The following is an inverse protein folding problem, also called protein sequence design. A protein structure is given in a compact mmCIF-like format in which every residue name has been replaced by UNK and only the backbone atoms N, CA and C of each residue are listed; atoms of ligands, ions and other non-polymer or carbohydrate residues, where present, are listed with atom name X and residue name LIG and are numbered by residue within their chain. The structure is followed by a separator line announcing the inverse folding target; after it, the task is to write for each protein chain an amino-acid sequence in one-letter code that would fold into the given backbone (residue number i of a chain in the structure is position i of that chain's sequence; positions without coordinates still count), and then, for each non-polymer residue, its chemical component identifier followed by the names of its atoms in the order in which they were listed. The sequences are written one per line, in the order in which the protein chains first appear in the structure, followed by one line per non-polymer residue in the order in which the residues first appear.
data_IF_168751212833
#
_entry.id   IF_168751212833
#
_cell.length_a   1.000
_cell.length_b   1.000
_cell.length_c   1.000
_cell.angle_alpha   90.00
_cell.angle_beta   90.00
_cell.angle_gamma   90.00
#
_symmetry.space_group_name_H-M   'P 1'
#
loop_
_entity.id
_entity.type
_entity.pdbx_description
1 polymer ?
#
# COMPACT_ATOMS: atom_id res chain seq x y z
N UNK A 1 12.65 26.35 16.16
CA UNK A 1 13.64 25.19 16.27
C UNK A 1 14.02 25.31 14.70
N UNK A 2 14.77 24.82 14.67
CA UNK A 2 15.65 24.75 12.83
C UNK A 2 15.42 22.91 12.91
N UNK A 3 14.98 22.86 11.76
CA UNK A 3 14.76 20.93 12.04
C UNK A 3 15.10 21.30 10.01
N UNK A 4 16.24 20.32 10.01
CA UNK A 4 16.21 19.64 8.32
C UNK A 4 16.15 18.33 8.13
N UNK A 5 15.92 17.96 6.82
CA UNK A 5 15.96 16.34 6.63
C UNK A 5 17.62 16.19 6.01
N UNK A 6 17.88 14.66 6.37
CA UNK A 6 18.85 14.04 5.72
C UNK A 6 18.25 13.16 4.76
N UNK A 7 18.63 12.59 3.80
CA UNK A 7 18.52 11.53 2.91
C UNK A 7 19.50 10.80 2.66
N UNK A 8 20.03 9.84 3.30
CA UNK A 8 21.54 8.90 2.84
C UNK A 8 21.17 8.48 1.81
N UNK A 9 22.13 8.25 0.80
CA UNK A 9 22.39 7.54 0.15
C UNK A 9 23.51 7.69 -0.93
N UNK A 10 23.43 5.41 -0.39
CA UNK A 10 25.00 4.92 -0.94
C UNK A 10 24.96 4.38 -2.44
N UNK A 11 25.80 4.06 -3.12
CA UNK A 11 25.61 3.11 -4.49
C UNK A 11 26.04 2.31 -4.66
N UNK A 12 26.46 1.64 -3.17
CA UNK A 12 26.97 0.32 -3.10
C UNK A 12 25.53 -0.60 -2.78
N UNK A 13 24.87 -0.49 -3.24
CA UNK A 13 23.66 -2.02 -2.72
C UNK A 13 23.67 -2.91 -4.06
N UNK A 14 24.04 -3.97 -2.75
CA UNK A 14 24.29 -5.81 -3.95
C UNK A 14 23.20 -6.16 -4.29
N UNK A 15 22.63 -5.61 -3.76
CA UNK A 15 20.87 -6.25 -4.67
C UNK A 15 20.18 -5.90 -6.12
N UNK A 16 20.69 -4.43 -5.99
CA UNK A 16 20.34 -3.52 -6.87
C UNK A 16 21.61 -2.04 -7.28
N UNK A 17 22.53 -2.49 -7.42
CA UNK A 17 23.70 -1.46 -7.88
C UNK A 17 23.07 0.03 -8.67
N UNK A 18 23.32 0.99 -7.53
CA UNK A 18 23.36 2.21 -8.04
C UNK A 18 21.39 2.54 -7.92
N UNK A 19 21.10 2.17 -6.86
CA UNK A 19 19.96 1.96 -6.62
C UNK A 19 19.43 3.49 -6.51
N UNK A 20 20.17 4.42 -6.07
CA UNK A 20 19.17 6.40 -5.57
C UNK A 20 19.28 6.88 -7.38
N UNK A 21 19.92 6.12 -8.12
CA UNK A 21 19.64 6.50 -9.16
C UNK A 21 19.13 5.84 -10.50
N UNK A 22 18.31 4.87 -9.64
CA UNK A 22 17.71 4.02 -10.65
C UNK A 22 16.66 5.14 -11.23
N UNK A 23 16.44 4.87 -12.68
CA UNK A 23 14.75 5.97 -13.21
C UNK A 23 13.69 5.33 -12.89
N UNK A 24 12.69 6.58 -12.11
CA UNK A 24 11.57 6.22 -11.79
C UNK A 24 10.82 6.98 -13.04
N UNK A 25 9.84 6.83 -14.18
CA UNK A 25 8.97 7.74 -15.06
C UNK A 25 10.05 8.79 -15.23
N UNK A 26 11.50 8.56 -15.29
CA UNK A 26 12.52 9.92 -15.92
C UNK A 26 12.99 10.52 -15.29
N UNK A 27 12.46 10.26 -13.73
CA UNK A 27 13.26 10.77 -12.55
C UNK A 27 14.25 9.95 -12.43
N UNK A 28 15.63 10.20 -11.77
CA UNK A 28 16.35 9.34 -10.48
C UNK A 28 15.35 8.86 -9.02
N UNK A 29 15.37 7.73 -8.71
CA UNK A 29 14.87 7.33 -7.36
C UNK A 29 15.72 8.53 -6.10
N UNK A 30 16.56 9.03 -6.11
CA UNK A 30 16.73 9.96 -5.14
C UNK A 30 15.78 11.32 -5.50
N UNK A 31 15.62 11.61 -6.55
CA UNK A 31 14.76 12.80 -6.94
C UNK A 31 13.37 12.79 -6.11
N UNK A 32 12.89 11.58 -6.43
CA UNK A 32 11.39 11.36 -5.86
C UNK A 32 11.64 11.63 -4.79
N UNK A 33 12.32 10.82 -4.01
CA UNK A 33 12.20 11.47 -2.77
C UNK A 33 12.99 12.84 -1.99
N UNK A 34 13.54 13.20 -2.23
CA UNK A 34 14.28 14.65 -2.01
C UNK A 34 13.25 15.64 -2.72
N UNK A 35 12.00 15.36 -4.02
CA UNK A 35 11.14 16.82 -4.22
C UNK A 35 10.23 16.05 -2.55
N UNK A 36 9.31 14.95 -2.05
CA UNK A 36 8.52 14.72 -1.45
C UNK A 36 8.93 15.56 -0.15
N UNK A 37 10.21 15.13 0.10
CA UNK A 37 10.87 15.64 1.41
C UNK A 37 11.11 16.97 1.15
N UNK A 38 11.18 17.65 0.42
CA UNK A 38 11.25 19.47 -0.10
C UNK A 38 9.78 20.23 0.41
N UNK A 39 8.74 19.15 -0.02
CA UNK A 39 7.25 19.87 0.37
C UNK A 39 7.10 20.14 1.30
N UNK A 40 7.70 20.12 2.72
CA UNK A 40 7.59 19.71 3.65
C UNK A 40 7.96 21.30 4.63
N UNK A 41 6.56 22.11 4.88
CA UNK A 41 7.26 23.43 5.20
C UNK A 41 7.66 23.65 6.24
N UNK A 42 7.62 23.04 7.22
CA UNK A 42 8.74 22.73 8.41
C UNK A 42 10.13 22.28 8.67
N UNK A 43 10.28 22.11 7.09
CA UNK A 43 11.93 22.09 7.31
C UNK A 43 12.87 22.80 6.03
N UNK A 44 13.67 23.69 7.36
CA UNK A 44 14.68 24.44 6.65
C UNK A 44 15.77 24.24 5.74
N UNK A 45 15.82 23.11 5.80
CA UNK A 45 17.02 22.76 4.88
C UNK A 45 16.95 20.71 4.06
N UNK A 46 16.81 20.91 3.24
CA UNK A 46 16.81 19.16 2.69
C UNK A 46 18.57 18.96 2.02
N UNK A 47 19.18 18.25 2.91
CA UNK A 47 20.78 17.30 2.73
C UNK A 47 20.61 16.23 2.01
N UNK A 48 21.39 15.81 1.00
CA UNK A 48 21.33 14.41 0.42
C UNK A 48 22.58 14.04 1.02
N UNK A 49 22.87 13.30 1.60
CA UNK A 49 24.17 12.62 2.27
C UNK A 49 24.25 11.65 1.73
N UNK A 50 25.75 11.32 0.76
CA UNK A 50 25.92 10.09 0.10
C UNK A 50 28.11 10.46 -0.09
N UNK A 51 27.99 9.04 -0.40
CA UNK A 51 30.16 8.81 -0.21
C UNK A 51 30.07 8.66 -2.13
N UNK A 52 29.26 8.91 -2.61
CA UNK A 52 29.58 8.83 -4.15
C UNK A 52 29.29 10.36 -4.82
N UNK A 53 30.57 10.73 -6.07
CA UNK A 53 30.08 11.88 -6.62
C UNK A 53 29.24 12.04 -7.80
N UNK A 54 28.38 10.29 -8.05
CA UNK A 54 27.59 10.49 -9.38
C UNK A 54 26.31 10.61 -8.93
N UNK A 55 25.69 10.21 -7.61
CA UNK A 55 24.71 10.81 -6.76
C UNK A 55 24.72 12.51 -6.27
N UNK A 56 25.87 13.17 -5.98
CA UNK A 56 26.22 14.50 -5.88
C UNK A 56 25.59 15.15 -7.00
N UNK A 57 26.32 14.48 -8.14
CA UNK A 57 26.20 15.32 -9.88
C UNK A 57 24.67 15.28 -10.31
N UNK A 58 24.26 13.47 -9.99
CA UNK A 58 22.84 13.87 -10.19
C UNK A 58 21.38 14.45 -9.00
N UNK A 59 22.05 15.04 -7.98
CA UNK A 59 21.10 15.79 -6.81
C UNK A 59 20.91 16.88 -7.34
N UNK A 60 22.62 17.57 -7.83
CA UNK A 60 22.73 19.13 -8.20
C UNK A 60 22.22 19.20 -9.78
N UNK A 61 21.87 18.16 -10.75
CA UNK A 61 21.42 18.70 -11.72
C UNK A 61 20.35 18.63 -11.52
N UNK A 62 19.36 18.37 -10.49
CA UNK A 62 17.44 18.93 -10.20
C UNK A 62 18.03 20.29 -9.48
N UNK A 63 18.91 20.71 -8.98
CA UNK A 63 18.60 21.80 -8.31
C UNK A 63 19.13 21.73 -6.77
N UNK A 64 18.92 19.90 -6.22
CA UNK A 64 18.67 19.27 -4.98
C UNK A 64 20.56 19.75 -4.25
N UNK A 65 20.36 19.67 -2.74
CA UNK A 65 21.47 19.75 -2.08
C UNK A 65 22.23 18.46 -1.90
N UNK A 66 23.41 18.31 -1.91
CA UNK A 66 24.32 17.03 -1.57
C UNK A 66 25.50 17.43 -0.78
N UNK A 67 25.66 16.35 0.03
CA UNK A 67 26.93 16.48 1.25
C UNK A 67 27.88 15.18 0.72
N UNK A 68 28.75 15.52 0.03
CA UNK A 68 29.83 14.35 0.35
C UNK A 68 30.44 13.78 1.99
N UNK A 69 30.31 12.69 2.10
CA UNK A 69 30.26 12.28 3.51
C UNK A 69 31.54 11.02 3.40
N UNK A 70 31.96 10.75 4.56
CA UNK A 70 33.29 9.54 4.71
C UNK A 70 32.55 8.38 3.82
N UNK A 71 32.98 7.49 3.06
CA UNK A 71 32.75 6.19 2.80
C UNK A 71 32.55 5.23 3.93
N UNK A 72 33.81 5.49 5.28
CA UNK A 72 33.67 4.82 6.47
C UNK A 72 32.50 4.60 7.46
N UNK A 73 31.66 5.40 7.40
CA UNK A 73 31.03 5.40 8.09
C UNK A 73 30.24 3.59 8.50
N UNK A 74 30.18 3.36 9.45
CA UNK A 74 29.58 1.97 9.40
C UNK A 74 27.87 1.75 9.35
N UNK A 75 27.61 3.23 10.32
CA UNK A 75 25.82 3.43 9.94
C UNK A 75 25.48 4.30 9.45
N UNK A 76 23.97 4.29 9.44
CA UNK A 76 23.13 5.29 8.51
C UNK A 76 23.39 6.78 9.61
N UNK A 77 23.32 6.43 10.74
CA UNK A 77 23.11 7.18 12.09
C UNK A 77 24.92 7.94 12.48
N UNK A 78 25.85 6.95 12.00
CA UNK A 78 26.74 8.18 12.28
C UNK A 78 27.08 8.76 10.67
N UNK A 79 26.76 8.73 9.48
CA UNK A 79 26.89 9.35 8.52
C UNK A 79 25.97 10.89 8.93
N UNK A 80 24.63 10.70 9.72
CA UNK A 80 23.88 11.59 10.26
C UNK A 80 24.70 13.28 10.57
N UNK A 81 25.82 12.37 11.89
CA UNK A 81 26.20 13.20 12.77
C UNK A 81 27.28 14.00 11.91
N UNK A 82 28.11 13.50 10.75
CA UNK A 82 28.68 14.21 10.06
C UNK A 82 28.20 15.47 9.30
N UNK A 83 26.60 15.08 8.50
CA UNK A 83 25.66 15.88 8.00
C UNK A 83 25.71 17.27 9.18
N UNK A 84 25.47 16.75 10.69
CA UNK A 84 25.22 18.01 11.49
C UNK A 84 26.38 19.11 11.42
N UNK A 85 27.65 18.72 11.36
CA UNK A 85 28.76 19.49 11.71
C UNK A 85 29.06 20.45 10.23
N UNK A 86 27.96 20.17 8.98
CA UNK A 86 28.01 21.11 7.98
C UNK A 86 26.22 21.83 8.11
N UNK A 87 25.48 21.52 8.44
CA UNK A 87 24.17 21.98 8.76
C UNK A 87 23.88 21.45 10.05
N UNK A 88 23.63 22.63 11.00
CA UNK A 88 23.45 22.76 12.31
C UNK A 88 22.25 22.98 12.65
N UNK A 89 21.30 22.42 12.89
CA UNK A 89 19.94 22.08 13.15
C UNK A 89 19.69 21.45 15.05
N UNK A 90 18.55 21.80 15.32
CA UNK A 90 18.21 21.13 16.59
C UNK A 90 17.36 19.72 16.50
N UNK A 91 16.84 19.68 15.13
CA UNK A 91 16.31 18.33 14.78
C UNK A 91 16.39 18.08 13.39
N UNK A 92 16.87 16.54 13.18
CA UNK A 92 17.17 16.03 11.80
C UNK A 92 16.27 14.72 11.73
N UNK A 93 15.19 15.36 10.77
CA UNK A 93 13.97 14.01 9.60
C UNK A 93 15.69 13.13 8.93
N UNK A 94 15.67 11.77 9.71
CA UNK A 94 16.02 10.76 8.58
C UNK A 94 15.20 10.10 7.47
N UNK A 95 15.19 10.44 6.53
CA UNK A 95 14.75 9.42 5.30
C UNK A 95 15.06 8.81 4.68
N UNK A 96 14.96 7.63 4.43
CA UNK A 96 15.64 6.77 3.51
C UNK A 96 15.95 7.08 1.69
N UNK A 97 16.57 6.86 1.19
CA UNK A 97 16.82 7.66 0.02
C UNK A 97 16.08 6.47 -1.24
N UNK A 98 15.80 5.39 -0.24
CA UNK A 98 15.55 4.06 -1.41
C UNK A 98 13.88 4.07 -0.98
N UNK A 99 13.27 5.54 -0.47
CA UNK A 99 11.56 5.50 -0.17
C UNK A 99 10.84 6.13 -1.33
N UNK A 100 11.06 6.17 -2.22
CA UNK A 100 10.32 7.23 -3.80
C UNK A 100 9.30 7.81 -3.39
N UNK A 101 8.19 6.86 -2.56
CA UNK A 101 6.92 7.13 -2.48
C UNK A 101 6.51 7.38 -0.66
N UNK A 102 7.56 7.44 -0.04
CA UNK A 102 7.49 8.30 1.28
C UNK A 102 6.38 9.71 1.53
N UNK A 103 5.57 9.64 2.40
CA UNK A 103 4.39 10.56 2.28
C UNK A 103 4.92 11.20 3.23
N UNK A 104 4.69 12.75 2.12
CA UNK A 104 4.80 13.91 3.51
C UNK A 104 3.90 14.18 4.30
N UNK A 105 2.66 13.47 4.46
CA UNK A 105 1.93 13.93 5.44
C UNK A 105 2.37 13.31 6.71
N UNK A 106 3.34 11.48 6.74
CA UNK A 106 2.91 11.29 7.63
C UNK A 106 4.84 11.38 8.23
N UNK A 107 5.44 12.04 7.28
CA UNK A 107 6.98 13.01 7.57
C UNK A 107 6.55 14.26 8.76
N UNK A 108 5.36 15.13 8.84
CA UNK A 108 5.06 15.90 8.99
C UNK A 108 4.14 15.90 10.64
N UNK A 109 3.71 14.47 10.48
CA UNK A 109 2.98 13.69 11.79
C UNK A 109 4.18 13.45 12.76
N UNK A 110 4.87 13.11 12.17
CA UNK A 110 5.98 12.60 13.17
C UNK A 110 7.14 13.99 13.68
N UNK A 111 7.14 15.03 12.58
CA UNK A 111 8.26 16.41 13.03
C UNK A 111 7.19 17.10 14.14
N UNK A 112 5.88 17.24 13.46
CA UNK A 112 4.74 17.94 14.92
C UNK A 112 5.17 17.59 16.47
N UNK A 113 5.16 15.64 16.19
CA UNK A 113 5.39 15.16 17.84
C UNK A 113 6.63 15.56 17.88
N UNK A 114 7.69 15.80 17.40
CA UNK A 114 8.72 16.06 18.09
C UNK A 114 8.52 17.44 18.60
N UNK A 115 8.58 18.39 17.84
CA UNK A 115 8.07 19.78 17.90
C UNK A 115 7.35 19.96 19.34
N UNK A 116 6.10 19.13 19.12
CA UNK A 116 5.11 19.31 20.65
C UNK A 116 5.48 18.57 21.69
N UNK A 117 6.65 17.87 21.67
CA UNK A 117 7.24 17.21 22.95
C UNK A 117 8.96 17.68 22.99
N UNK A 118 9.17 18.82 23.73
CA UNK A 118 10.62 18.44 23.96
C UNK A 118 11.45 17.80 24.38
N UNK A 119 10.66 17.06 25.51
CA UNK A 119 11.32 15.97 26.25
C UNK A 119 12.00 14.48 25.14
N UNK A 120 11.40 14.48 23.88
CA UNK A 120 11.19 13.39 23.25
C UNK A 120 12.30 13.50 22.50
N UNK A 121 13.15 12.40 22.70
CA UNK A 121 15.06 13.14 21.66
C UNK A 121 14.88 11.80 20.51
N UNK A 122 14.20 11.19 20.28
CA UNK A 122 13.95 10.39 19.02
C UNK A 122 12.73 9.76 18.84
N UNK A 123 11.89 10.03 17.47
CA UNK A 123 11.00 9.94 17.35
C UNK A 123 10.48 9.07 15.81
N UNK A 124 9.47 7.81 15.71
CA UNK A 124 9.66 7.43 14.50
C UNK A 124 7.92 6.70 14.13
N UNK A 125 8.22 6.40 12.87
CA UNK A 125 6.95 5.62 12.45
C UNK A 125 6.34 4.58 12.73
N UNK A 126 5.26 3.91 12.34
CA UNK A 126 4.59 2.81 12.80
C UNK A 126 2.88 2.41 11.92
N UNK A 127 2.87 1.72 11.08
CA UNK A 127 1.60 1.30 10.61
C UNK A 127 1.31 0.20 11.18
N UNK A 128 -0.27 -0.37 11.49
CA UNK A 128 -0.95 -1.41 11.37
C UNK A 128 -0.43 -2.52 10.28
N UNK A 129 -0.48 -4.08 10.41
CA UNK A 129 -0.35 -5.11 9.93
C UNK A 129 -1.04 -6.35 10.11
N UNK A 130 -1.22 -6.86 9.10
CA UNK A 130 -2.10 -8.62 9.31
C UNK A 130 -0.55 -8.97 10.39
N UNK A 131 -1.40 -10.45 10.89
CA UNK A 131 -1.02 -11.38 11.41
C UNK A 131 0.08 -12.70 10.94
N UNK A 132 -0.52 -12.61 9.23
CA UNK A 132 0.48 -13.31 8.69
C UNK A 132 2.12 -12.12 7.80
N UNK A 133 1.36 -11.13 7.99
CA UNK A 133 2.65 -10.29 7.87
C UNK A 133 3.79 -10.25 8.79
N UNK A 134 2.94 -10.28 9.87
CA UNK A 134 3.85 -9.80 11.30
C UNK A 134 5.12 -11.32 11.50
N UNK A 135 4.63 -12.38 10.71
CA UNK A 135 5.51 -13.40 10.82
C UNK A 135 6.68 -13.21 10.05
N UNK A 136 6.54 -12.56 9.01
CA UNK A 136 7.89 -11.75 8.26
C UNK A 136 9.42 -11.48 8.72
N UNK A 137 10.28 -12.17 8.84
CA UNK A 137 11.43 -11.83 10.06
C UNK A 137 12.01 -10.57 8.90
N UNK A 138 11.74 -10.22 7.16
CA UNK A 138 12.14 -8.94 7.17
C UNK A 138 11.27 -7.77 7.60
N UNK A 139 9.93 -7.92 7.94
CA UNK A 139 8.92 -7.01 8.43
C UNK A 139 9.59 -6.41 9.95
N UNK A 140 9.74 -5.91 10.47
CA UNK A 140 10.38 -5.41 11.71
C UNK A 140 9.33 -5.01 12.21
N UNK A 141 9.09 -5.22 13.73
CA UNK A 141 7.87 -5.63 14.50
C UNK A 141 8.11 -4.28 15.28
N UNK A 142 7.06 -3.33 16.09
CA UNK A 142 7.36 -2.89 17.15
C UNK A 142 6.15 -2.90 18.21
N UNK A 143 6.25 -2.97 19.22
CA UNK A 143 5.77 -3.02 20.63
C UNK A 143 5.78 -1.43 21.06
N UNK A 144 4.42 -1.06 21.63
CA UNK A 144 4.62 0.50 21.83
C UNK A 144 3.54 0.53 23.47
N UNK A 145 3.91 1.20 24.25
CA UNK A 145 3.39 1.62 25.98
C UNK A 145 1.74 2.21 25.29
N UNK A 146 0.99 2.72 26.50
CA UNK A 146 0.11 3.69 26.31
C UNK A 146 0.39 5.21 26.02
N UNK A 147 1.50 5.31 26.33
CA UNK A 147 1.88 6.72 25.39
C UNK A 147 2.30 6.85 24.40
N UNK A 148 2.49 5.76 23.43
CA UNK A 148 3.00 5.82 22.15
C UNK A 148 4.44 5.63 21.77
N UNK A 149 5.48 5.11 23.07
CA UNK A 149 6.92 4.86 23.62
C UNK A 149 7.16 3.83 22.77
N UNK A 150 8.07 2.98 22.46
CA UNK A 150 8.49 1.99 21.63
C UNK A 150 9.02 1.05 23.32
N UNK A 151 8.42 0.10 23.03
CA UNK A 151 8.52 -1.17 24.18
C UNK A 151 10.07 -2.25 23.48
N UNK A 152 9.74 -2.17 22.77
CA UNK A 152 10.70 -2.90 21.77
C UNK A 152 10.61 -3.07 20.38
N UNK A 153 11.11 -2.77 19.42
CA UNK A 153 11.50 -3.56 17.90
C UNK A 153 12.44 -4.80 17.87
N UNK A 154 11.82 -5.92 16.81
CA UNK A 154 12.10 -7.05 16.74
C UNK A 154 11.97 -7.70 15.77
N UNK A 155 12.44 -8.64 14.69
CA UNK A 155 11.99 -9.43 13.88
C UNK A 155 11.37 -10.25 13.66
N UNK A 156 10.87 -11.05 15.49
CA UNK A 156 10.45 -11.77 16.02
C UNK A 156 8.82 -11.22 15.93
N UNK A 157 7.59 -12.21 15.34
CA UNK A 157 6.46 -12.00 15.64
C UNK A 157 6.13 -11.42 16.91
N UNK A 158 6.13 -9.81 17.13
CA UNK A 158 5.55 -9.73 18.42
C UNK A 158 4.27 -8.34 19.01
N UNK A 159 3.56 -8.37 19.54
CA UNK A 159 3.41 -9.50 20.54
C UNK A 159 2.89 -10.49 20.31
N UNK A 160 3.63 -11.82 21.40
CA UNK A 160 2.98 -13.09 20.99
C UNK A 160 1.71 -13.27 21.73
N UNK A 161 0.89 -14.18 20.96
CA UNK A 161 -0.83 -14.24 20.81
C UNK A 161 -1.11 -15.33 21.46
N UNK A 162 -0.92 -15.59 23.04
CA UNK A 162 -1.13 -16.71 23.40
C UNK A 162 -2.52 -17.58 23.40
N UNK A 163 -3.62 -17.05 23.51
CA UNK A 163 -4.76 -17.61 23.13
C UNK A 163 -5.15 -16.54 21.93
N UNK A 164 -5.12 -17.55 20.62
CA UNK A 164 -5.53 -17.47 19.39
C UNK A 164 -6.80 -16.27 19.34
N UNK A 165 -6.71 -15.63 19.47
CA UNK A 165 -8.21 -14.24 19.35
C UNK A 165 -8.58 -13.96 18.39
N UNK A 166 -7.28 -13.85 17.84
CA UNK A 166 -6.92 -12.94 16.11
C UNK A 166 -7.32 -11.39 16.77
N UNK A 167 -7.10 -10.72 17.84
CA UNK A 167 -7.52 -9.86 18.38
C UNK A 167 -6.10 -8.93 18.27
N UNK A 168 -5.43 -9.52 18.60
CA UNK A 168 -4.10 -8.80 18.82
C UNK A 168 -3.48 -8.04 17.14
N UNK A 169 -3.27 -6.58 17.68
CA UNK A 169 -2.75 -5.67 16.13
C UNK A 169 -1.08 -6.07 16.59
N UNK A 170 -0.72 -6.07 15.15
CA UNK A 170 0.36 -5.84 14.84
C UNK A 170 0.96 -4.66 14.20
N UNK A 171 2.08 -4.01 15.10
CA UNK A 171 2.74 -2.82 14.06
C UNK A 171 4.09 -2.99 13.50
N UNK A 172 4.00 -2.77 12.08
CA UNK A 172 5.28 -2.64 11.12
C UNK A 172 6.06 -1.03 11.96
N UNK A 173 7.62 -1.43 12.01
CA UNK A 173 8.43 0.10 12.07
C UNK A 173 8.15 -0.13 10.60
N UNK A 174 8.93 1.94 10.57
CA UNK A 174 8.81 2.27 9.48
C UNK A 174 10.26 2.96 9.31
N UNK A 175 11.58 2.85 8.55
CA UNK A 175 13.04 3.42 8.91
C UNK A 175 13.36 4.83 9.05
N UNK A 176 12.23 5.79 9.34
CA UNK A 176 12.16 6.87 9.14
C UNK A 176 12.27 7.30 10.97
N UNK A 177 13.40 8.00 11.20
CA UNK A 177 13.24 8.78 12.51
C UNK A 177 13.72 10.16 12.36
N UNK A 178 12.92 11.01 13.47
CA UNK A 178 13.20 12.30 13.67
C UNK A 178 14.31 11.97 14.86
N UNK A 179 15.33 13.15 14.86
CA UNK A 179 16.35 13.04 16.20
C UNK A 179 16.35 14.53 16.82
N UNK A 180 16.54 14.41 17.78
CA UNK A 180 17.23 15.85 18.75
C UNK A 180 19.19 15.71 17.91
N UNK A 181 19.46 16.82 17.75
CA UNK A 181 20.92 16.89 17.67
C UNK A 181 21.87 16.34 19.17
N UNK A 182 21.28 16.51 20.02
CA UNK A 182 21.87 16.30 21.69
C UNK A 182 21.74 14.49 21.15
N UNK A 183 20.74 13.81 21.18
CA UNK A 183 20.94 11.95 21.03
C UNK A 183 21.64 11.98 19.93
N UNK A 184 21.88 12.45 18.71
CA UNK A 184 22.91 12.31 17.48
C UNK A 184 23.99 12.49 18.04
N UNK A 185 24.43 13.54 18.63
CA UNK A 185 25.63 14.22 19.56
C UNK A 185 25.90 12.71 20.12
N UNK A 186 25.47 12.49 21.22
CA UNK A 186 25.78 11.21 21.65
C UNK A 186 26.12 9.89 21.37
N UNK A 187 25.04 9.66 19.82
CA UNK A 187 25.31 8.25 19.93
C UNK A 187 26.57 7.31 19.37
N UNK A 188 27.65 8.24 18.97
CA UNK A 188 28.82 7.99 18.79
C UNK A 188 29.73 6.94 20.13
N UNK A 189 29.13 7.40 21.20
CA UNK A 189 30.30 7.36 22.38
C UNK A 189 28.69 6.08 23.18
N UNK A 190 27.75 6.25 22.69
CA UNK A 190 27.05 4.64 22.80
C UNK A 190 28.04 2.97 23.07
N UNK A 191 27.91 2.52 23.90
CA UNK A 191 28.23 1.02 23.73
C UNK A 191 27.58 0.42 22.52
N UNK A 192 28.34 -0.23 22.06
CA UNK A 192 27.74 -1.54 21.46
C UNK A 192 26.59 -2.45 21.94
N UNK A 193 25.67 -2.68 21.46
CA UNK A 193 24.09 -3.40 21.86
C UNK A 193 24.43 -4.85 21.34
N UNK A 194 24.41 -5.75 22.44
CA UNK A 194 23.64 -7.09 22.27
C UNK A 194 22.39 -7.45 21.18
N UNK A 195 21.60 -6.43 21.79
CA UNK A 195 20.21 -6.39 21.42
C UNK A 195 20.42 -5.68 19.50
N UNK A 196 21.41 -5.03 19.48
CA UNK A 196 21.40 -4.24 18.05
C UNK A 196 21.90 -5.50 17.24
N UNK A 197 22.86 -5.88 17.39
CA UNK A 197 23.62 -7.10 16.55
C UNK A 197 22.99 -8.56 16.76
N UNK A 198 22.14 -8.76 17.80
CA UNK A 198 21.28 -9.96 17.38
C UNK A 198 20.14 -9.46 16.14
N UNK A 199 19.30 -8.60 16.78
CA UNK A 199 18.47 -8.26 15.77
C UNK A 199 18.54 -7.74 14.49
N UNK A 200 20.06 -7.24 14.69
CA UNK A 200 20.68 -6.15 13.31
C UNK A 200 19.80 -4.98 12.99
N UNK A 201 19.30 -4.51 14.09
CA UNK A 201 18.49 -3.31 14.28
C UNK A 201 19.24 -1.75 15.19
N UNK A 202 19.67 -0.94 14.38
CA UNK A 202 20.47 0.31 14.95
C UNK A 202 19.69 0.70 16.44
N UNK A 203 17.98 0.68 15.93
CA UNK A 203 17.56 1.77 17.12
C UNK A 203 17.32 1.18 18.20
N UNK A 204 17.77 -0.41 18.34
CA UNK A 204 18.13 -0.67 20.22
C UNK A 204 19.16 -0.34 20.78
N UNK A 205 20.65 0.26 20.25
CA UNK A 205 21.43 0.87 21.19
C UNK A 205 20.76 1.95 21.65
N UNK A 206 19.90 2.82 20.94
CA UNK A 206 19.59 3.66 21.71
C UNK A 206 18.67 3.60 22.71
N UNK A 207 17.98 2.63 22.53
CA UNK A 207 17.00 1.92 23.74
C UNK A 207 17.79 1.33 24.71
N UNK A 208 18.88 0.82 24.61
CA UNK A 208 19.83 0.61 25.44
C UNK A 208 20.21 0.86 26.18
N UNK A 209 20.60 1.94 25.96
CA UNK A 209 21.80 3.47 26.48
C UNK A 209 20.29 4.08 27.18
N UNK A 210 18.98 3.67 27.41
CA UNK A 210 18.09 4.18 28.10
C UNK A 210 17.30 5.52 27.64
N UNK A 211 17.32 5.61 26.19
CA UNK A 211 16.63 6.92 25.14
C UNK A 211 15.49 6.47 25.01
N UNK A 212 14.39 6.99 25.20
CA UNK A 212 13.13 6.56 24.61
C UNK A 212 13.03 6.69 23.26
N UNK A 213 12.14 6.06 22.33
CA UNK A 213 11.92 6.69 21.05
C UNK A 213 9.87 6.56 21.31
N UNK A 214 9.31 7.41 20.71
CA UNK A 214 8.11 7.98 20.35
C UNK A 214 7.91 7.23 18.72
N UNK A 215 6.85 6.61 19.15
CA UNK A 215 6.45 5.88 18.02
C UNK A 215 5.02 6.44 17.21
N UNK A 216 4.87 6.80 16.42
CA UNK A 216 3.67 7.82 16.02
C UNK A 216 3.23 6.49 14.86
N UNK A 217 1.81 5.90 15.33
CA UNK A 217 1.35 5.31 14.34
C UNK A 217 0.50 6.00 13.14
N UNK A 218 0.61 5.42 11.86
CA UNK A 218 0.32 6.05 10.52
C UNK A 218 -0.59 5.32 9.59
N UNK A 219 -1.54 5.25 8.75
CA UNK A 219 -2.48 4.32 7.90
C UNK A 219 -1.79 3.34 7.56
N UNK A 220 -0.65 3.93 6.47
CA UNK A 220 0.35 2.80 5.63
C UNK A 220 1.76 3.20 5.16
N UNK A 221 2.53 2.08 4.99
CA UNK A 221 3.36 2.67 4.17
C UNK A 221 3.57 2.05 3.13
N UNK A 222 3.77 3.29 1.77
CA UNK A 222 4.61 3.13 0.81
C UNK A 222 5.45 1.61 0.68
N UNK A 223 6.19 1.26 -0.34
CA UNK A 223 6.59 0.11 -0.50
C UNK A 223 7.99 0.64 -0.86
N UNK A 224 8.84 0.20 -0.23
CA UNK A 224 10.45 0.74 -0.42
C UNK A 224 10.95 0.11 -1.49
N UNK A 225 11.91 0.12 -1.96
CA UNK A 225 12.78 -0.13 -2.81
C UNK A 225 13.78 -0.78 -2.58
N UNK A 226 14.05 -2.22 -2.60
CA UNK A 226 15.48 -3.21 -2.37
C UNK A 226 15.53 -3.69 -3.56
N UNK A 227 15.37 -4.54 -4.63
CA UNK A 227 15.38 -5.19 -5.51
C UNK A 227 14.88 -4.72 -6.85
N UNK A 228 14.87 -5.13 -7.87
CA UNK A 228 14.69 -4.87 -9.11
C UNK A 228 13.09 -4.91 -9.10
N UNK A 229 12.34 -6.40 -8.65
CA UNK A 229 11.13 -6.10 -8.72
C UNK A 229 10.56 -4.95 -7.67
N UNK A 230 10.78 -4.75 -6.48
CA UNK A 230 10.36 -3.45 -6.12
C UNK A 230 10.73 -2.16 -6.36
N UNK A 231 11.23 -1.77 -7.71
CA UNK A 231 11.79 -1.41 -8.34
C UNK A 231 10.38 -1.08 -9.59
N UNK A 232 10.28 -1.96 -10.11
CA UNK A 232 8.87 -2.38 -10.70
C UNK A 232 7.73 -1.68 -10.42
N UNK A 233 7.56 -2.51 -9.20
CA UNK A 233 6.31 -2.48 -8.53
C UNK A 233 6.06 -0.78 -8.50
N UNK A 234 7.12 0.15 -7.68
CA UNK A 234 7.26 1.58 -7.45
C UNK A 234 6.70 1.93 -8.83
N UNK A 235 7.39 1.62 -10.17
CA UNK A 235 7.08 2.55 -10.99
C UNK A 235 5.78 1.96 -11.50
N UNK A 236 5.26 0.75 -11.27
CA UNK A 236 3.79 0.71 -11.67
C UNK A 236 2.57 1.60 -10.93
N UNK A 237 2.96 1.47 -9.42
CA UNK A 237 2.01 2.48 -8.77
C UNK A 237 1.84 3.40 -8.62
N UNK A 238 3.32 4.24 -9.54
CA UNK A 238 3.06 5.38 -9.26
C UNK A 238 3.36 6.30 -11.31
N UNK A 239 2.46 4.94 -11.83
CA UNK A 239 1.63 4.82 -13.07
C UNK A 239 0.67 5.10 -13.46
N UNK A 240 0.07 4.67 -11.91
CA UNK A 240 -1.36 4.15 -11.35
C UNK A 240 -1.58 2.68 -12.22
N UNK A 241 -0.91 1.64 -13.04
CA UNK A 241 -0.94 0.54 -13.48
C UNK A 241 -1.02 -0.22 -11.53
N UNK A 242 -1.27 -1.44 -12.19
CA UNK A 242 -1.11 -2.69 -11.10
C UNK A 242 0.33 -3.15 -10.01
N UNK A 243 0.23 -3.10 -8.73
CA UNK A 243 0.94 -3.49 -8.07
C UNK A 243 1.55 -5.10 -8.84
N UNK A 244 2.95 -5.23 -10.01
CA UNK A 244 3.29 -6.48 -10.11
C UNK A 244 3.54 -7.63 -9.18
N UNK A 245 3.47 -7.20 -7.85
CA UNK A 245 3.42 -8.03 -6.54
C UNK A 245 2.48 -8.79 -6.63
N UNK A 246 1.32 -8.28 -6.94
CA UNK A 246 0.47 -8.57 -7.06
C UNK A 246 0.01 -9.63 -8.33
N UNK A 247 0.69 -9.46 -9.44
CA UNK A 247 0.10 -10.47 -10.61
C UNK A 247 0.79 -11.86 -10.50
N UNK A 248 1.45 -11.76 -9.32
CA UNK A 248 2.09 -13.52 -8.88
C UNK A 248 0.65 -14.35 -8.92
N UNK A 249 -0.47 -13.96 -8.22
CA UNK A 249 -1.68 -14.85 -8.33
C UNK A 249 -2.19 -15.50 -9.28
N UNK A 250 -2.68 -16.82 -9.22
CA UNK A 250 -3.65 -17.31 -10.01
C UNK A 250 -4.92 -16.91 -9.93
N UNK A 251 -5.83 -16.89 -11.28
CA UNK A 251 -7.18 -16.82 -11.51
C UNK A 251 -7.76 -17.77 -10.66
N UNK A 252 -7.07 -19.02 -10.04
CA UNK A 252 -7.77 -19.59 -9.15
C UNK A 252 -7.73 -19.57 -7.98
N UNK A 253 -6.89 -18.35 -7.42
CA UNK A 253 -6.83 -18.16 -6.14
C UNK A 253 -7.78 -16.59 -5.70
N UNK A 254 -8.64 -16.41 -6.48
CA UNK A 254 -9.84 -15.17 -6.45
C UNK A 254 -10.95 -15.87 -5.29
N UNK A 255 -11.18 -14.90 -4.69
CA UNK A 255 -11.77 -15.53 -3.26
C UNK A 255 -12.91 -13.97 -3.06
N UNK A 256 -13.16 -13.09 -4.00
CA UNK A 256 -13.17 -12.13 -3.94
C UNK A 256 -13.75 -11.13 -5.19
N UNK A 257 -14.66 -10.92 -5.81
CA UNK A 257 -15.00 -10.20 -6.93
C UNK A 257 -15.92 -8.92 -6.60
N UNK A 258 -15.36 -8.12 -6.60
CA UNK A 258 -16.16 -6.62 -6.59
C UNK A 258 -16.54 -5.75 -8.22
N UNK A 259 -17.56 -5.89 -8.30
CA UNK A 259 -17.95 -5.11 -9.45
C UNK A 259 -18.38 -3.64 -9.11
N UNK A 260 -17.86 -2.67 -10.51
CA UNK A 260 -18.93 -1.47 -10.57
C UNK A 260 -20.38 -2.16 -11.03
N UNK A 261 -21.34 -1.05 -11.07
CA UNK A 261 -22.27 -1.25 -11.90
C UNK A 261 -22.71 -0.58 -13.01
N UNK A 262 -22.24 0.46 -13.16
CA UNK A 262 -22.49 1.37 -14.42
C UNK A 262 -21.75 1.17 -15.41
N UNK A 263 -22.38 0.59 -16.32
CA UNK A 263 -21.37 0.26 -17.71
C UNK A 263 -20.26 -0.98 -16.78
N UNK A 264 -20.73 -1.81 -16.55
CA UNK A 264 -20.75 -3.10 -16.22
C UNK A 264 -21.76 -4.24 -16.47
N UNK A 265 -22.61 -4.01 -15.05
CA UNK A 265 -23.77 -5.00 -14.59
C UNK A 265 -25.02 -3.73 -15.72
N UNK A 266 -24.99 -3.32 -15.61
CA UNK A 266 -25.25 -2.18 -16.69
C UNK A 266 -24.95 -1.41 -18.38
N UNK A 267 -25.38 -1.19 -19.17
CA UNK A 267 -24.77 -0.57 -20.13
C UNK A 267 -24.09 0.65 -20.34
N UNK A 268 -24.37 0.95 -19.30
CA UNK A 268 -24.26 2.60 -19.00
C UNK A 268 -25.01 3.73 -19.35
N UNK A 269 -26.63 3.16 -19.32
CA UNK A 269 -27.29 4.12 -20.13
C UNK A 269 -28.35 4.42 -18.41
N UNK A 270 -28.73 5.61 -18.85
CA UNK A 270 -29.75 5.86 -17.31
C UNK A 270 -31.11 6.74 -18.10
N UNK A 271 -32.26 6.07 -17.64
CA UNK A 271 -33.11 6.92 -17.99
C UNK A 271 -33.51 7.87 -16.99
N UNK A 272 -34.01 9.19 -17.41
CA UNK A 272 -34.56 10.07 -16.32
C UNK A 272 -35.93 10.63 -16.97
N UNK A 273 -36.98 10.72 -15.24
CA UNK A 273 -38.13 11.22 -15.55
C UNK A 273 -38.49 12.23 -15.14
N UNK A 274 -39.09 13.24 -14.29
CA UNK A 274 -39.36 14.41 -13.85
C UNK A 274 -38.75 14.52 -12.79
N UNK A 275 -38.80 13.65 -11.55
CA UNK A 275 -38.17 13.37 -10.74
C UNK A 275 -36.97 12.62 -9.97
N UNK A 276 -36.26 12.78 -11.33
CA UNK A 276 -34.85 11.65 -11.21
C UNK A 276 -34.39 10.47 -11.94
N UNK A 277 -33.63 9.43 -11.63
CA UNK A 277 -33.18 8.79 -11.68
C UNK A 277 -34.66 7.52 -12.26
N UNK A 278 -34.75 7.28 -13.04
CA UNK A 278 -36.43 6.20 -12.78
C UNK A 278 -36.56 5.16 -13.80
N UNK A 279 -35.09 4.70 -14.17
CA UNK A 279 -34.69 3.00 -14.51
C UNK A 279 -33.38 3.13 -14.80
N UNK A 280 -33.04 1.45 -14.70
CA UNK A 280 -31.93 0.92 -14.91
C UNK A 280 -31.95 -0.23 -15.32
N UNK A 281 -31.17 -1.11 -16.73
CA UNK A 281 -30.76 -2.26 -17.04
C UNK A 281 -30.15 -3.13 -16.99
N UNK A 282 -30.62 -4.18 -16.31
CA UNK A 282 -29.49 -5.37 -15.83
C UNK A 282 -29.54 -6.04 -16.26
N UNK A 283 -28.43 -6.71 -17.17
CA UNK A 283 -28.35 -8.19 -17.98
C UNK A 283 -28.52 -9.67 -16.28
N UNK A 284 -29.33 -10.26 -17.64
CA UNK A 284 -30.13 -11.81 -16.71
C UNK A 284 -28.55 -12.29 -16.58
N UNK A 285 -27.65 -12.76 -17.13
CA UNK A 285 -27.12 -13.48 -17.58
C UNK A 285 -25.64 -13.12 -16.45
N UNK A 286 -25.51 -12.03 -16.14
CA UNK A 286 -24.39 -10.84 -14.98
C UNK A 286 -24.86 -11.52 -13.65
N UNK A 287 -26.25 -11.29 -13.75
CA UNK A 287 -26.79 -11.85 -12.37
C UNK A 287 -26.75 -13.13 -12.03
N UNK A 288 -26.92 -14.14 -12.86
CA UNK A 288 -26.77 -15.66 -12.73
C UNK A 288 -24.90 -16.16 -12.55
N UNK A 289 -24.14 -15.26 -13.43
CA UNK A 289 -22.89 -15.37 -12.81
C UNK A 289 -22.31 -15.46 -11.50
N UNK A 290 -23.13 -13.67 -10.97
CA UNK A 290 -22.93 -13.36 -9.68
C UNK A 290 -23.29 -14.68 -8.65
N UNK A 291 -24.18 -15.32 -8.79
CA UNK A 291 -25.32 -16.29 -8.34
C UNK A 291 -24.06 -17.64 -8.05
N UNK A 292 -23.79 -18.33 -9.38
CA UNK A 292 -22.66 -19.29 -9.60
C UNK A 292 -21.21 -18.95 -8.94
N UNK A 293 -20.84 -18.05 -8.57
CA UNK A 293 -19.64 -17.38 -7.67
C UNK A 293 -19.96 -17.60 -6.57
N UNK A 294 -20.88 -16.94 -5.74
CA UNK A 294 -21.23 -17.27 -4.59
C UNK A 294 -21.68 -18.54 -4.15
N UNK A 295 -21.98 -19.61 -4.68
CA UNK A 295 -22.23 -20.75 -4.58
C UNK A 295 -21.23 -21.82 -4.47
N UNK A 296 -19.85 -20.96 -5.48
CA UNK A 296 -18.75 -21.58 -5.03
C UNK A 296 -17.84 -20.70 -4.35
N UNK A 297 -18.62 -19.86 -2.90
CA UNK A 297 -17.86 -19.36 -1.82
C UNK A 297 -17.06 -18.65 -2.59
N UNK A 298 -16.91 -18.03 -3.63
CA UNK A 298 -16.51 -16.51 -4.24
C UNK A 298 -17.43 -15.54 -3.80
N UNK A 299 -17.00 -14.78 -2.86
CA UNK A 299 -17.83 -13.10 -2.26
C UNK A 299 -18.10 -12.42 -3.32
N UNK A 300 -18.96 -11.56 -3.48
CA UNK A 300 -19.42 -10.63 -4.70
C UNK A 300 -20.04 -9.76 -4.12
N UNK A 301 -19.30 -8.52 -3.96
CA UNK A 301 -19.65 -7.11 -3.75
C UNK A 301 -19.44 -6.19 -4.67
N UNK A 302 -20.41 -5.27 -4.39
CA UNK A 302 -20.44 -3.62 -5.09
C UNK A 302 -19.96 -3.09 -4.71
N UNK A 303 -19.20 -2.12 -5.77
CA UNK A 303 -18.78 -0.50 -5.79
C UNK A 303 -19.83 0.41 -6.16
N UNK A 304 -20.31 1.69 -5.65
CA UNK A 304 -21.19 2.28 -7.04
C UNK A 304 -21.15 3.91 -6.73
N UNK A 305 -20.97 4.68 -7.28
CA UNK A 305 -20.61 6.21 -7.28
C UNK A 305 -21.99 6.39 -6.93
N UNK A 306 -23.27 6.05 -7.19
CA UNK A 306 -24.65 6.32 -6.76
C UNK A 306 -25.42 5.34 -6.03
N UNK A 307 -25.99 5.92 -5.44
CA UNK A 307 -26.60 5.17 -4.65
C UNK A 307 -28.84 5.56 -4.89
N UNK A 308 -29.19 4.15 -5.50
CA UNK A 308 -30.43 4.45 -5.89
C UNK A 308 -31.53 3.21 -5.43
N UNK A 309 -32.86 3.16 -5.16
CA UNK A 309 -33.23 2.63 -4.35
C UNK A 309 -33.97 0.82 -5.97
N UNK A 310 -33.36 1.35 -6.81
CA UNK A 310 -33.78 0.05 -7.90
C UNK A 310 -32.40 -0.28 -7.99
N UNK A 311 -30.88 0.20 -7.52
CA UNK A 311 -29.76 -0.45 -7.05
C UNK A 311 -30.30 -1.47 -6.12
N UNK A 312 -30.42 -0.47 -4.90
CA UNK A 312 -30.06 -1.82 -3.64
C UNK A 312 -31.42 -2.72 -3.90
N UNK A 313 -32.41 -2.97 -4.57
CA UNK A 313 -33.61 -3.75 -4.79
C UNK A 313 -32.78 -4.80 -5.69
N UNK A 314 -32.12 -4.32 -6.97
CA UNK A 314 -30.83 -5.76 -7.49
C UNK A 314 -30.05 -5.91 -6.45
N UNK A 315 -29.46 -5.76 -5.65
CA UNK A 315 -28.47 -5.85 -4.86
C UNK A 315 -29.00 -7.01 -4.32
N UNK A 316 -30.31 -6.87 -3.45
CA UNK A 316 -31.12 -7.86 -2.66
C UNK A 316 -31.70 -8.76 -3.46
N UNK A 317 -32.05 -8.69 -4.25
CA UNK A 317 -32.46 -9.71 -5.35
C UNK A 317 -31.32 -10.68 -5.90
N UNK A 318 -30.00 -9.82 -5.68
CA UNK A 318 -28.71 -11.12 -6.51
C UNK A 318 -28.05 -11.43 -5.00
N UNK A 319 -28.44 -11.26 -3.81
CA UNK A 319 -28.26 -11.72 -2.61
C UNK A 319 -26.96 -10.79 -2.31
N UNK A 320 -26.15 -9.73 -3.02
CA UNK A 320 -25.15 -9.31 -2.59
C UNK A 320 -25.22 -8.40 -1.09
N UNK A 321 -25.13 -8.32 0.11
CA UNK A 321 -25.07 -8.19 1.20
C UNK A 321 -23.87 -7.17 1.54
N UNK A 322 -23.20 -6.79 0.99
CA UNK A 322 -21.55 -6.15 1.00
C UNK A 322 -21.85 -5.33 0.06
N UNK A 323 -21.80 -3.78 -0.08
CA UNK A 323 -21.53 -2.82 -0.72
C UNK A 323 -21.10 -1.26 -0.40
N UNK A 324 -20.70 -0.34 -1.22
CA UNK A 324 -20.44 1.06 -1.36
C UNK A 324 -21.57 1.27 -1.97
N UNK A 325 -22.04 1.86 -1.37
CA UNK A 325 -23.14 2.75 -2.82
C UNK A 325 -22.39 4.57 -2.55
N UNK A 326 -22.54 5.48 -3.26
CA UNK A 326 -22.45 7.03 -3.23
C UNK A 326 -20.57 7.10 -2.88
N UNK A 327 -19.63 5.73 -3.31
CA UNK A 327 -18.66 6.03 -3.06
C UNK A 327 -17.63 6.79 -3.78
N UNK A 328 -17.04 8.28 -3.74
CA UNK A 328 -16.24 8.64 -4.35
C UNK A 328 -14.59 8.10 -4.23
N UNK A 329 -14.21 7.55 -3.28
CA UNK A 329 -13.28 6.60 -3.27
C UNK A 329 -12.99 5.45 -3.49
N UNK A 330 -13.25 4.87 -5.09
CA UNK A 330 -13.24 3.22 -4.85
C UNK A 330 -12.19 2.70 -4.57
N UNK A 331 -10.89 3.39 -4.23
CA UNK A 331 -9.92 2.17 -3.65
C UNK A 331 -10.00 1.87 -1.97
N UNK A 332 -10.64 3.26 -1.28
CA UNK A 332 -10.61 2.85 0.34
C UNK A 332 -11.77 2.25 0.45
N UNK A 333 -12.81 2.05 -0.66
CA UNK A 333 -13.76 1.00 -0.55
C UNK A 333 -13.84 -0.21 -0.87
N UNK A 334 -12.39 -0.27 -1.61
CA UNK A 334 -12.60 -1.80 -2.33
C UNK A 334 -11.62 -2.58 -1.22
N UNK A 335 -10.81 -1.60 -0.50
CA UNK A 335 -9.83 -1.70 0.75
C UNK A 335 -10.72 -2.26 2.01
N UNK A 336 -11.89 -1.29 2.33
CA UNK A 336 -13.16 -1.95 3.17
C UNK A 336 -13.38 -2.95 3.37
N UNK A 337 -13.93 -3.54 1.99
CA UNK A 337 -15.03 -4.92 1.52
C UNK A 337 -13.89 -6.07 1.60
N UNK A 338 -12.60 -5.58 1.06
CA UNK A 338 -11.10 -6.75 1.44
C UNK A 338 -10.81 -7.02 2.94
N UNK A 339 -10.91 -6.33 3.94
CA UNK A 339 -10.49 -6.37 4.83
C UNK A 339 -12.08 -6.86 5.99
N UNK A 340 -13.43 -6.76 5.56
CA UNK A 340 -14.44 -7.24 5.74
C UNK A 340 -14.47 -8.86 5.72
N UNK A 341 -14.18 -9.24 4.12
CA UNK A 341 -13.83 -10.67 3.71
C UNK A 341 -12.79 -11.11 4.09
N UNK A 342 -11.78 -10.46 4.75
CA UNK A 342 -10.09 -11.08 5.51
C UNK A 342 -10.02 -11.59 4.28
N UNK A 343 -9.60 -11.48 2.99
CA UNK A 343 -9.30 -11.35 1.38
C UNK A 343 -8.27 -10.70 1.05
N UNK A 344 -7.25 -11.06 0.84
CA UNK A 344 -6.08 -9.81 0.58
C UNK A 344 -6.34 -9.97 -1.01
N UNK A 345 -5.31 -8.30 -1.20
CA UNK A 345 -5.39 -8.16 -3.16
C UNK A 345 -5.22 -9.15 -3.72
N UNK A 346 -4.52 -9.96 -3.35
CA UNK A 346 -3.95 -11.30 -4.97
C UNK A 346 -5.47 -12.20 -5.64
N UNK A 347 -6.44 -12.15 -4.49
CA UNK A 347 -7.47 -12.97 -4.66
C UNK A 347 -8.73 -12.08 -4.45
N UNK A 348 -8.39 -10.97 -5.35
CA UNK A 348 -9.60 -9.87 -5.37
C UNK A 348 -9.35 -9.54 -6.71
N UNK A 349 -10.62 -9.77 -7.17
CA UNK A 349 -11.00 -8.78 -8.49
C UNK A 349 -11.85 -7.87 -8.51
N UNK A 350 -11.19 -7.02 -9.21
CA UNK A 350 -12.58 -5.66 -9.33
C UNK A 350 -12.73 -5.12 -10.81
N UNK A 351 -13.94 -5.62 -11.42
CA UNK A 351 -14.30 -5.11 -12.60
C UNK A 351 -15.06 -3.56 -12.79
N UNK A 352 -14.36 -3.07 -13.73
CA UNK A 352 -14.62 -1.48 -14.07
C UNK A 352 -14.98 -1.44 -15.44
N UNK A 353 -15.40 0.17 -15.88
CA UNK A 353 -15.45 0.49 -17.28
C UNK A 353 -14.74 1.90 -17.88
N UNK A 354 -14.55 2.40 -16.55
CA UNK A 354 -14.39 4.08 -17.01
C UNK A 354 -13.05 4.56 -15.84
N UNK A 355 -12.70 5.55 -16.09
CA UNK A 355 -11.74 6.35 -15.44
C UNK A 355 -11.81 6.13 -13.65
N UNK A 356 -12.70 6.17 -13.53
CA UNK A 356 -12.84 6.14 -12.10
C UNK A 356 -13.27 5.29 -11.32
N UNK A 357 -13.03 3.82 -12.07
CA UNK A 357 -12.02 2.43 -11.50
C UNK A 357 -11.03 2.44 -11.33
N UNK A 358 -9.94 3.01 -12.19
CA UNK A 358 -8.55 2.88 -12.29
C UNK A 358 -7.95 2.60 -10.33
N UNK A 359 -8.32 3.86 -9.62
CA UNK A 359 -8.17 3.48 -8.22
C UNK A 359 -8.62 2.17 -7.45
N UNK A 360 -9.60 2.01 -7.72
CA UNK A 360 -10.21 0.59 -7.63
C UNK A 360 -8.94 -0.97 -8.05
N UNK A 361 -9.03 -0.89 -9.30
CA UNK A 361 -8.02 -1.42 -10.31
C UNK A 361 -6.90 -1.72 -9.00
N UNK A 362 -6.40 -0.28 -8.96
CA UNK A 362 -4.56 -0.04 -8.07
C UNK A 362 -4.96 -1.26 -6.66
N UNK A 363 -6.02 -1.51 -5.97
CA UNK A 363 -6.38 -1.45 -4.70
C UNK A 363 -6.45 -3.28 -4.94
N UNK A 364 -6.33 -3.93 -6.38
CA UNK A 364 -6.70 -5.46 -6.43
C UNK A 364 -5.47 -6.17 -6.75
N UNK A 365 -5.82 -7.36 -6.99
CA UNK A 365 -4.41 -8.31 -7.74
C UNK A 365 -5.37 -8.71 -9.20
N UNK A 366 -6.37 -8.43 -9.54
CA UNK A 366 -6.83 -8.84 -10.57
C UNK A 366 -7.49 -7.68 -11.02
N UNK A 367 -7.60 -6.68 -11.76
CA UNK A 367 -8.40 -5.39 -12.39
C UNK A 367 -8.54 -5.90 -13.78
N UNK A 368 -10.32 -5.89 -13.96
CA UNK A 368 -10.53 -6.09 -14.89
C UNK A 368 -11.32 -5.36 -15.73
N UNK A 369 -11.07 -4.96 -17.10
CA UNK A 369 -11.86 -3.80 -17.85
C UNK A 369 -12.53 -4.61 -18.42
N UNK A 370 -14.06 -4.06 -19.00
CA UNK A 370 -14.70 -4.43 -20.02
C UNK A 370 -14.19 -4.53 -21.29
N UNK A 371 -14.84 -4.78 -22.06
CA UNK A 371 -14.80 -4.86 -23.43
C UNK A 371 -14.72 -3.75 -24.00
N UNK A 372 -15.53 -2.96 -23.86
CA UNK A 372 -16.41 -1.16 -24.16
C UNK A 372 -15.42 -0.21 -23.70
N UNK A 373 -14.59 -0.77 -22.52
CA UNK A 373 -13.90 0.35 -21.86
C UNK A 373 -13.28 1.44 -22.59
N UNK A 374 -12.96 2.20 -22.48
CA UNK A 374 -11.60 2.85 -23.32
C UNK A 374 -10.01 2.57 -22.90
N UNK A 375 -9.63 2.76 -24.31
CA UNK A 375 -8.13 1.83 -24.02
C UNK A 375 -7.08 2.31 -22.85
N UNK A 376 -7.54 3.58 -22.74
CA UNK A 376 -6.59 3.81 -21.63
C UNK A 376 -6.82 3.03 -19.94
N UNK A 377 -8.04 2.69 -19.69
CA UNK A 377 -8.67 1.99 -18.54
C UNK A 377 -7.70 0.68 -18.70
N UNK A 378 -8.47 0.01 -20.51
CA UNK A 378 -8.03 -1.20 -20.35
C UNK A 378 -6.47 -1.47 -20.17
N UNK A 379 -5.52 -0.44 -20.57
CA UNK A 379 -4.08 -0.71 -19.96
C UNK A 379 -3.67 -0.99 -18.79
N UNK A 380 -4.74 -0.62 -17.51
CA UNK A 380 -4.55 -0.85 -16.26
C UNK A 380 -5.28 -2.16 -16.20
N UNK A 381 -5.88 -2.75 -16.94
CA UNK A 381 -6.76 -4.13 -16.47
C UNK A 381 -5.69 -5.20 -16.59
N UNK A 382 -5.58 -6.12 -15.47
CA UNK A 382 -5.00 -7.43 -15.63
C UNK A 382 -5.82 -8.37 -16.76
N UNK A 383 -7.15 -8.18 -16.93
CA UNK A 383 -7.95 -8.84 -17.92
C UNK A 383 -8.81 -8.00 -18.44
N UNK A 384 -8.73 -7.83 -20.09
CA UNK A 384 -9.93 -7.12 -20.44
C UNK A 384 -10.72 -8.28 -21.48
N UNK A 385 -11.60 -7.95 -21.27
CA UNK A 385 -13.13 -8.79 -21.15
C UNK A 385 -13.34 -8.86 -22.71
N UNK A 386 -14.00 -9.75 -22.73
CA UNK A 386 -14.82 -9.78 -25.02
C UNK A 386 -15.85 -9.20 -24.77
N UNK A 387 -16.77 -8.99 -23.51
CA UNK A 387 -18.07 -8.53 -23.55
C UNK A 387 -17.74 -6.74 -23.05
N UNK A 388 -19.16 -6.61 -23.60
CA UNK A 388 -19.83 -5.13 -23.42
C UNK A 388 -20.01 -4.60 -22.01
N UNK A 389 -19.62 -3.97 -21.21
CA UNK A 389 -21.02 -3.71 -20.09
C UNK A 389 -22.32 -3.72 -20.21
N UNK A 390 -23.17 -4.91 -19.44
CA UNK A 390 -24.69 -4.82 -19.30
C UNK A 390 -24.68 -5.71 -20.28
N UNK A 391 -23.84 -6.18 -21.27
CA UNK A 391 -24.05 -7.46 -22.21
C UNK A 391 -23.00 -8.77 -21.97
N UNK A 392 -23.29 -9.32 -20.35
CA UNK A 392 -22.76 -10.59 -20.26
C UNK A 392 -20.93 -10.58 -19.50
N UNK A 393 -20.73 -9.09 -19.74
CA UNK A 393 -19.14 -8.97 -19.21
C UNK A 393 -18.94 -9.65 -17.97
N UNK A 394 -19.89 -9.89 -16.76
CA UNK A 394 -19.85 -10.17 -15.79
C UNK A 394 -19.87 -11.27 -15.64
N UNK A 395 -20.51 -12.17 -16.50
CA UNK A 395 -20.61 -14.00 -16.62
C UNK A 395 -19.30 -14.06 -17.08
N UNK A 396 -18.61 -13.23 -18.29
CA UNK A 396 -17.59 -14.22 -18.91
C UNK A 396 -16.56 -13.98 -17.98
N UNK A 397 -16.22 -13.28 -16.95
CA UNK A 397 -15.38 -13.29 -16.53
C UNK A 397 -15.87 -14.39 -15.43
N UNK A 398 -17.15 -14.28 -14.02
CA UNK A 398 -17.86 -15.41 -13.56
C UNK A 398 -16.92 -16.48 -14.12
N UNK A 399 -17.30 -16.99 -15.50
CA UNK A 399 -17.48 -18.61 -16.62
C UNK A 399 -15.40 -18.63 -16.11
N UNK A 400 -14.78 -17.59 -16.48
CA UNK A 400 -13.29 -17.64 -15.89
C UNK A 400 -12.88 -18.24 -14.87
N UNK A 401 -13.21 -17.20 -13.98
CA UNK A 401 -13.07 -18.07 -12.33
C UNK A 401 -13.43 -19.24 -12.27
N UNK A 402 -14.40 -19.42 -12.34
CA UNK A 402 -14.80 -20.66 -11.83
C UNK A 402 -14.16 -22.03 -12.84
N UNK A 403 -13.96 -21.41 -14.12
CA UNK A 403 -13.07 -22.63 -14.77
C UNK A 403 -11.89 -23.21 -14.17
N UNK A 404 -10.72 -21.91 -13.87
CA UNK A 404 -9.48 -21.63 -13.21
C UNK A 404 -9.28 -22.80 -11.93
N UNK A 405 -11.04 -22.51 -11.41
CA UNK A 405 -10.69 -22.83 -9.88
C UNK A 405 -11.51 -24.69 -10.03
N UNK A 406 -11.45 -25.12 -11.57
CA UNK A 406 -11.70 -26.39 -11.54
C UNK A 406 -13.12 -26.64 -11.33
N UNK A 407 -13.96 -25.56 -11.52
CA UNK A 407 -15.38 -25.67 -11.28
C UNK A 407 -16.60 -25.35 -12.27
N UNK A 408 -15.99 -25.41 -13.61
CA UNK A 408 -17.33 -25.59 -14.59
C UNK A 408 -18.32 -26.15 -14.64
N UNK A 409 -18.31 -27.50 -13.98
CA UNK A 409 -19.18 -28.17 -13.82
C UNK A 409 -20.36 -27.69 -13.63
N UNK A 410 -20.36 -26.41 -12.88
CA UNK A 410 -21.41 -25.74 -12.20
C UNK A 410 -22.42 -24.95 -13.42
N UNK A 411 -21.61 -24.90 -14.94
CA UNK A 411 -22.77 -24.47 -16.01
C UNK A 411 -22.69 -25.15 -17.09
N UNK A 412 -21.27 -25.92 -17.05
CA UNK A 412 -21.56 -27.11 -18.02
C UNK A 412 -21.62 -28.67 -18.34
N UNK A 413 -22.00 -28.92 -16.95
CA UNK A 413 -22.73 -29.76 -16.85
C UNK A 413 -24.47 -30.21 -15.91
N UNK A 414 -25.24 -30.80 -16.22
CA UNK A 414 -26.37 -31.04 -16.35
C UNK A 414 -26.57 -30.79 -14.60
N UNK A 415 -25.96 -32.17 -14.21
CA UNK A 415 -25.78 -33.07 -12.75
C UNK A 415 -25.08 -31.45 -11.73
N UNK A 416 -24.30 -30.89 -12.42
CA UNK A 416 -23.39 -29.63 -11.60
C UNK A 416 -24.17 -28.61 -11.22
N UNK A 417 -24.96 -28.23 -12.55
CA UNK A 417 -25.69 -27.06 -12.34
C UNK A 417 -27.27 -27.64 -11.38
N UNK A 418 -27.56 -28.63 -11.59
CA UNK A 418 -27.98 -29.32 -10.50
C UNK A 418 -28.00 -29.26 -9.25
N UNK A 419 -27.09 -29.65 -9.18
CA UNK A 419 -26.43 -29.35 -7.44
C UNK A 419 -26.33 -28.05 -6.97
N UNK A 420 -25.67 -26.96 -7.72
CA UNK A 420 -25.38 -25.58 -7.14
C UNK A 420 -26.93 -25.02 -7.12
N UNK A 421 -27.95 -25.39 -8.16
CA UNK A 421 -29.26 -24.87 -7.89
C UNK A 421 -29.83 -25.48 -6.86
N UNK A 422 -29.68 -26.26 -6.35
CA UNK A 422 -30.60 -27.18 -5.17
C UNK A 422 -30.03 -26.16 -3.94
N UNK A 423 -28.68 -25.41 -3.71
CA UNK A 423 -28.24 -24.81 -3.11
C UNK A 423 -28.45 -23.58 -2.86
N UNK A 424 -28.75 -23.08 -4.07
CA UNK A 424 -29.25 -21.86 -4.22
C UNK A 424 -30.84 -21.11 -3.64
N UNK A 425 -31.63 -22.01 -3.84
CA UNK A 425 -32.66 -22.40 -3.28
C UNK A 425 -33.30 -22.23 -1.83
N UNK A 426 -32.06 -22.67 -1.32
CA UNK A 426 -32.32 -22.50 0.77
C UNK A 426 -31.36 -21.08 1.08
#
# INVERSE_FOLDING_TARGET
MRCIAVIPARFGSSRLPGKPLADILGKPMIQHVYERVKSIDELADVVVATDDERIVAAVSSFGGKALLTSPDHPSGTDRLREVMQHHPADLYLNVQGDEPLVNPAHLRSLLQAMLTAPQVQAGTLCHPISASEAENPNTVKVVRNRAGDALYFSRARIPFERESTGRTRYFKHIGVYAYRAELLAAFPGLPPSELEGAEMLEQLRIMDAGWQIRVIEVDHAAPGVDTPACLERVRALMSGQPDPALEAGSLADVRLVITDIDGVLTDGGIWYDDSGECLKRFHVRDGMGIKMLQEAGVNVAVISGRDSATLRRRLADLGITVFHLGAKDKAAACRAIMEHYQVGPHATAMIGDDSIDLPGFAACGWPVAVGDAPDYVKRHARVVLAKAGGHGAFREFSDSVLNAQNRSAIYDSVAGYAQAMSRMTQ
#
